data_IF_469757813143
#
_entry.id   IF_469757813143
#
_cell.length_a   1.000
_cell.length_b   1.000
_cell.length_c   1.000
_cell.angle_alpha   90.00
_cell.angle_beta   90.00
_cell.angle_gamma   90.00
#
_symmetry.space_group_name_H-M   'P 1'
#
loop_
_entity.id
_entity.type
_entity.pdbx_description
1 polymer ?
#
# COMPACT_ATOMS: atom_id res chain seq x y z
N UNK A 1 5.49 53.97 7.32
CA UNK A 1 4.46 52.97 6.83
C UNK A 1 4.99 51.70 6.47
N UNK A 2 5.52 51.15 6.52
CA UNK A 2 5.91 49.69 5.87
C UNK A 2 5.19 48.61 6.01
N UNK A 3 4.15 47.74 4.92
CA UNK A 3 3.57 46.78 5.90
C UNK A 3 4.71 45.74 5.50
N UNK A 4 5.14 44.76 6.43
CA UNK A 4 4.95 43.75 6.74
C UNK A 4 4.01 42.14 6.14
N UNK A 5 3.42 41.79 5.34
CA UNK A 5 2.82 40.73 5.01
C UNK A 5 3.78 39.32 5.38
N UNK A 6 2.78 38.75 6.30
CA UNK A 6 3.60 37.14 6.75
C UNK A 6 3.61 36.51 5.71
N UNK A 7 4.74 35.89 4.76
CA UNK A 7 4.51 34.80 4.03
C UNK A 7 4.23 33.54 4.92
N UNK A 8 2.94 33.35 4.47
CA UNK A 8 2.42 31.96 4.95
C UNK A 8 3.19 30.79 4.12
N UNK A 9 3.69 30.02 4.68
CA UNK A 9 4.56 29.03 4.20
C UNK A 9 3.77 28.03 3.95
N UNK A 10 2.91 27.92 2.82
CA UNK A 10 1.80 26.54 2.88
C UNK A 10 3.12 25.08 2.95
N UNK A 11 2.94 24.40 3.89
CA UNK A 11 3.58 23.51 4.00
C UNK A 11 2.88 22.24 3.23
N UNK A 12 2.89 21.71 1.84
CA UNK A 12 2.71 20.22 1.79
C UNK A 12 3.16 19.11 2.31
N UNK A 13 2.70 18.69 2.75
CA UNK A 13 2.94 17.42 3.84
C UNK A 13 2.82 16.43 2.50
N UNK A 14 3.90 16.07 2.45
CA UNK A 14 3.31 14.67 1.42
C UNK A 14 4.23 13.23 2.62
N UNK A 15 3.26 12.55 3.03
CA UNK A 15 3.11 11.30 3.47
C UNK A 15 3.08 10.44 2.44
N UNK A 16 4.52 9.29 2.98
CA UNK A 16 4.70 7.96 1.88
C UNK A 16 4.04 6.93 2.22
N UNK A 17 3.09 6.53 1.32
CA UNK A 17 2.87 5.24 0.33
C UNK A 17 3.20 3.68 1.46
N UNK A 18 1.94 3.50 1.59
CA UNK A 18 2.05 2.19 1.85
C UNK A 18 0.98 1.31 0.89
N UNK A 19 0.79 1.20 -0.04
CA UNK A 19 -0.07 0.16 -1.02
C UNK A 19 0.54 0.35 -2.32
N UNK A 20 -0.31 -0.49 -2.98
CA UNK A 20 0.23 -0.72 -4.23
C UNK A 20 0.48 0.43 -5.09
N UNK A 21 -0.30 1.59 -5.28
CA UNK A 21 -0.38 2.48 -6.48
C UNK A 21 0.60 3.48 -5.72
N UNK A 22 0.86 3.22 -4.49
CA UNK A 22 2.29 3.85 -4.13
C UNK A 22 3.47 3.23 -4.14
N UNK A 23 3.52 2.41 -4.86
CA UNK A 23 4.67 1.74 -5.28
C UNK A 23 5.08 2.32 -6.56
N UNK A 24 4.41 2.76 -7.24
CA UNK A 24 3.96 3.65 -8.59
C UNK A 24 3.94 4.95 -8.69
N UNK A 25 3.72 6.23 -7.27
CA UNK A 25 3.82 7.08 -6.94
C UNK A 25 2.84 7.60 -5.99
N UNK A 26 2.80 9.03 -6.12
CA UNK A 26 2.13 8.97 -4.68
C UNK A 26 0.45 9.39 -4.86
N UNK A 27 -0.08 8.10 -4.16
CA UNK A 27 -1.81 7.63 -4.51
C UNK A 27 -2.70 8.38 -3.72
N UNK A 28 -3.00 9.66 -3.90
CA UNK A 28 -3.71 10.53 -3.41
C UNK A 28 -5.04 10.91 -4.94
N UNK A 29 -5.32 11.49 -4.80
CA UNK A 29 -6.99 12.07 -5.26
C UNK A 29 -6.68 13.34 -6.00
N UNK A 30 -5.30 13.46 -6.94
CA UNK A 30 -4.49 14.63 -7.54
C UNK A 30 -5.95 15.48 -7.89
N UNK A 31 -5.53 16.18 -8.31
CA UNK A 31 -6.22 17.77 -9.49
C UNK A 31 -6.20 17.12 -11.10
N UNK A 32 -5.15 16.12 -11.23
CA UNK A 32 -4.63 16.08 -12.60
C UNK A 32 -5.81 15.28 -13.47
N UNK A 33 -7.06 15.06 -12.55
CA UNK A 33 -8.32 14.36 -12.86
C UNK A 33 -9.33 14.42 -13.12
N UNK A 34 -10.41 14.90 -13.95
CA UNK A 34 -11.31 15.58 -14.60
C UNK A 34 -12.45 15.22 -13.23
N UNK A 35 -12.12 14.18 -13.00
CA UNK A 35 -13.16 13.32 -11.58
C UNK A 35 -12.75 12.35 -10.96
N UNK A 36 -13.26 11.78 -9.97
CA UNK A 36 -12.25 10.84 -8.91
C UNK A 36 -13.95 10.04 -8.69
N UNK A 37 -13.92 8.36 -8.79
CA UNK A 37 -14.51 7.79 -7.76
C UNK A 37 -14.84 8.25 -6.59
N UNK A 38 -16.19 7.55 -5.50
CA UNK A 38 -15.74 7.48 -4.45
C UNK A 38 -15.09 6.60 -3.95
N UNK A 39 -14.43 6.79 -2.83
CA UNK A 39 -13.67 5.48 -2.18
C UNK A 39 -14.58 4.47 -2.03
N UNK A 40 -14.31 3.31 -2.40
CA UNK A 40 -14.37 1.89 -2.41
C UNK A 40 -14.21 1.03 -1.03
N UNK A 41 -15.16 0.17 -0.67
CA UNK A 41 -15.09 -0.51 0.65
C UNK A 41 -13.82 -0.76 0.92
N UNK A 42 -13.68 -1.05 2.28
CA UNK A 42 -12.11 -1.74 2.86
C UNK A 42 -11.35 -2.80 2.16
N UNK A 43 -10.29 -3.02 1.78
CA UNK A 43 -10.04 -4.15 0.95
C UNK A 43 -8.68 -4.72 2.11
N UNK A 44 -9.06 -6.11 2.47
CA UNK A 44 -7.91 -6.85 3.28
C UNK A 44 -8.19 -8.44 2.65
N UNK A 45 -7.32 -9.05 2.34
CA UNK A 45 -6.52 -10.02 1.94
C UNK A 45 -7.54 -10.51 0.71
N UNK A 46 -7.70 -9.89 -0.47
CA UNK A 46 -8.08 -10.02 -1.97
C UNK A 46 -7.01 -10.02 -2.54
N UNK A 47 -7.47 -10.42 -3.90
CA UNK A 47 -6.56 -10.90 -4.94
C UNK A 47 -6.90 -9.05 -5.59
N UNK A 48 -5.43 -8.74 -5.88
CA UNK A 48 -5.19 -7.31 -6.54
C UNK A 48 -6.14 -6.64 -7.55
N UNK A 49 -6.26 -7.24 -8.71
CA UNK A 49 -7.60 -6.41 -9.90
C UNK A 49 -8.72 -6.73 -9.05
N UNK A 50 -9.30 -7.62 -8.09
CA UNK A 50 -10.89 -8.27 -7.69
C UNK A 50 -10.72 -6.80 -6.09
N UNK A 51 -9.57 -5.96 -6.00
CA UNK A 51 -9.75 -5.01 -5.00
C UNK A 51 -10.24 -3.69 -5.88
N UNK A 52 -10.19 -3.88 -7.52
CA UNK A 52 -10.57 -2.67 -8.06
C UNK A 52 -11.83 -2.10 -8.14
N UNK A 53 -12.36 -0.88 -8.14
CA UNK A 53 -13.39 -0.78 -8.45
C UNK A 53 -14.03 -1.37 -9.60
N UNK A 54 -15.18 -2.23 -9.31
CA UNK A 54 -16.12 -2.67 -10.85
C UNK A 54 -17.09 -1.63 -11.35
N UNK A 55 -17.31 -1.89 -12.26
CA UNK A 55 -18.40 -1.15 -13.14
C UNK A 55 -17.86 0.13 -13.90
N UNK A 56 -18.73 0.83 -14.55
CA UNK A 56 -18.24 1.48 -15.97
C UNK A 56 -17.61 2.82 -15.10
N UNK A 57 -17.60 3.14 -13.54
CA UNK A 57 -16.55 4.06 -12.91
C UNK A 57 -15.62 3.68 -12.55
N UNK A 58 -15.44 2.42 -12.14
CA UNK A 58 -13.95 1.42 -11.39
C UNK A 58 -13.05 1.39 -12.02
N UNK A 59 -12.04 1.38 -11.86
CA UNK A 59 -10.20 0.81 -12.06
C UNK A 59 -10.59 0.15 -13.20
N UNK A 60 -11.09 -0.75 -13.15
CA UNK A 60 -11.04 -2.41 -13.92
C UNK A 60 -11.36 -1.86 -14.85
N UNK A 61 -12.03 -0.77 -15.50
CA UNK A 61 -12.01 -1.06 -16.58
C UNK A 61 -11.75 0.27 -17.77
N UNK A 62 -10.90 0.92 -17.15
CA UNK A 62 -9.59 1.25 -17.53
C UNK A 62 -8.19 0.56 -18.08
N UNK A 63 -7.70 0.95 -19.64
CA UNK A 63 -7.35 0.05 -20.63
C UNK A 63 -5.65 0.27 -19.44
N UNK A 64 -5.22 1.23 -18.78
CA UNK A 64 -3.75 0.96 -18.53
C UNK A 64 -4.06 -0.65 -17.35
N UNK A 65 -5.23 -0.88 -16.81
CA UNK A 65 -5.32 -1.91 -15.92
C UNK A 65 -5.41 -3.17 -16.88
N UNK A 66 -6.39 -3.30 -17.70
CA UNK A 66 -6.48 -4.47 -18.34
C UNK A 66 -4.83 -4.78 -18.85
N UNK A 67 -4.08 -4.00 -19.39
CA UNK A 67 -2.85 -3.99 -19.85
C UNK A 67 -2.02 -4.44 -18.60
N UNK A 68 -2.09 -3.81 -17.48
CA UNK A 68 -1.38 -4.42 -16.06
C UNK A 68 -2.16 -5.80 -15.88
N UNK A 69 -3.00 -6.00 -15.79
CA UNK A 69 -3.48 -7.07 -15.77
C UNK A 69 -3.41 -8.11 -16.43
N UNK A 70 -3.00 -8.06 -17.85
CA UNK A 70 -2.87 -8.69 -19.29
C UNK A 70 -1.01 -8.91 -19.05
N UNK A 71 -0.59 -8.23 -18.61
CA UNK A 71 1.01 -8.62 -18.63
C UNK A 71 1.86 -8.84 -17.29
N UNK A 72 0.91 -8.71 -16.15
CA UNK A 72 2.06 -8.98 -14.35
C UNK A 72 0.28 -9.48 -13.85
N UNK A 73 -0.64 -9.75 -14.37
CA UNK A 73 -1.66 -10.50 -13.23
C UNK A 73 -1.56 -11.51 -12.60
N UNK A 74 -0.44 -12.51 -13.47
CA UNK A 74 0.23 -13.73 -12.69
C UNK A 74 1.22 -13.71 -11.26
N UNK A 75 1.98 -12.50 -11.51
CA UNK A 75 2.76 -12.12 -10.52
C UNK A 75 1.97 -11.19 -9.36
N UNK A 76 1.31 -10.20 -9.66
CA UNK A 76 0.52 -9.73 -8.79
C UNK A 76 -0.53 -10.77 -7.73
N UNK A 77 -0.82 -11.95 -8.55
CA UNK A 77 -1.81 -12.97 -8.14
C UNK A 77 -0.87 -13.95 -7.11
N UNK A 78 0.26 -14.09 -7.90
CA UNK A 78 1.59 -14.70 -6.59
C UNK A 78 1.59 -14.14 -5.42
N UNK A 79 2.35 -12.71 -5.66
CA UNK A 79 2.25 -11.79 -4.68
C UNK A 79 1.23 -11.64 -3.17
N UNK A 80 -0.27 -11.68 -3.88
CA UNK A 80 -0.86 -11.60 -2.66
C UNK A 80 -1.14 -12.75 -2.32
N UNK A 81 -1.64 -13.98 -3.22
CA UNK A 81 -1.43 -15.31 -2.36
C UNK A 81 -0.46 -15.54 -1.53
N UNK A 82 0.70 -15.45 -1.57
CA UNK A 82 1.66 -15.40 -0.68
C UNK A 82 1.13 -14.31 0.38
N UNK A 83 1.28 -13.32 0.36
CA UNK A 83 0.21 -12.69 1.80
C UNK A 83 -0.33 -12.78 2.63
N UNK A 84 -2.02 -13.69 1.86
CA UNK A 84 -2.85 -14.27 2.77
C UNK A 84 -2.39 -15.52 3.11
N UNK A 85 -1.61 -16.50 2.47
CA UNK A 85 -1.20 -17.37 3.08
C UNK A 85 0.02 -17.60 4.41
N UNK A 86 0.65 -16.51 4.38
CA UNK A 86 1.41 -16.54 5.89
C UNK A 86 0.67 -15.67 7.02
N UNK A 87 -0.86 -15.09 6.33
CA UNK A 87 -1.51 -14.27 6.81
C UNK A 87 -2.02 -14.70 8.19
N UNK A 88 -2.66 -15.15 9.32
CA UNK A 88 -3.22 -15.95 10.56
C UNK A 88 -4.38 -15.32 10.49
N UNK A 89 -4.23 -13.68 11.10
CA UNK A 89 -5.22 -12.77 11.55
C UNK A 89 -6.32 -12.84 10.23
N UNK A 90 -7.58 -13.08 10.71
CA UNK A 90 -9.08 -13.29 10.20
C UNK A 90 -9.66 -11.52 9.48
N UNK A 91 -9.40 -10.93 10.53
CA UNK A 91 -9.64 -9.85 10.77
C UNK A 91 -8.63 -8.27 10.43
N UNK A 92 -9.47 -7.57 9.68
CA UNK A 92 -8.53 -6.38 9.43
C UNK A 92 -7.23 -5.79 10.34
N UNK A 93 -5.87 -6.04 10.45
CA UNK A 93 -5.11 -5.96 11.40
C UNK A 93 -3.53 -4.85 10.38
N UNK A 94 -2.77 -4.13 11.22
CA UNK A 94 -1.38 -4.32 10.52
C UNK A 94 -1.46 -3.12 10.16
N UNK A 95 -2.46 -2.05 10.19
CA UNK A 95 -2.65 -1.06 9.14
C UNK A 95 -2.48 -1.54 7.05
N UNK A 96 -2.83 -2.50 7.02
CA UNK A 96 -2.96 -3.08 6.15
C UNK A 96 -3.96 -2.92 5.20
N UNK A 97 -5.35 -2.65 5.49
CA UNK A 97 -6.50 -2.44 4.92
C UNK A 97 -6.43 -1.08 4.87
N UNK A 98 -7.10 -0.60 2.84
CA UNK A 98 -6.91 0.11 2.24
C UNK A 98 -8.23 0.32 1.98
N UNK A 99 -9.10 1.72 1.42
CA UNK A 99 -10.01 1.79 0.36
C UNK A 99 -9.57 2.79 -0.67
N UNK A 100 -9.45 2.43 -2.23
CA UNK A 100 -9.16 2.50 -3.05
C UNK A 100 -10.44 3.77 -3.68
N UNK A 101 -9.95 4.81 -4.73
CA UNK A 101 -10.35 5.37 -5.93
C UNK A 101 -10.11 5.58 -6.70
N UNK A 102 -10.88 5.48 -7.72
CA UNK A 102 -9.98 6.06 -9.36
C UNK A 102 -10.30 6.73 -9.85
N UNK A 103 -9.08 7.46 -10.42
CA UNK A 103 -9.26 8.95 -11.28
C UNK A 103 -9.69 8.60 -12.34
N UNK A 104 -10.31 9.43 -13.36
CA UNK A 104 -10.93 9.87 -14.59
C UNK A 104 -10.40 10.76 -15.34
N UNK A 105 -10.34 10.74 -16.99
CA UNK A 105 -9.98 11.86 -17.75
C UNK A 105 -8.59 12.66 -17.42
N UNK A 106 -7.37 11.63 -16.51
CA UNK A 106 -6.44 12.02 -16.03
C UNK A 106 -5.72 12.28 -16.65
N UNK A 107 -4.88 13.77 -16.82
CA UNK A 107 -3.41 13.74 -17.50
C UNK A 107 -2.41 13.47 -16.76
N UNK A 108 -1.07 13.09 -17.61
CA UNK A 108 0.32 12.80 -17.18
C UNK A 108 1.05 14.58 -17.40
N UNK A 109 0.56 15.43 -17.35
CA UNK A 109 1.09 16.53 -17.54
C UNK A 109 1.06 17.19 -16.03
N UNK A 110 1.92 17.67 -15.52
CA UNK A 110 2.52 18.26 -14.28
C UNK A 110 3.68 17.60 -13.54
N UNK A 111 3.46 17.90 -12.29
CA UNK A 111 4.62 17.41 -11.05
C UNK A 111 4.77 16.19 -10.86
N UNK A 112 5.65 15.56 -11.65
CA UNK A 112 6.01 14.05 -11.45
C UNK A 112 5.93 13.65 -10.08
N UNK A 113 6.20 14.18 -9.14
CA UNK A 113 5.45 13.71 -7.53
C UNK A 113 4.55 14.08 -7.45
N UNK A 114 3.63 14.62 -7.86
CA UNK A 114 2.60 14.19 -7.36
C UNK A 114 1.25 13.15 -8.50
N UNK A 115 1.98 12.80 -9.50
CA UNK A 115 1.02 11.95 -10.80
C UNK A 115 1.38 10.30 -10.38
N UNK A 116 0.13 9.95 -9.80
CA UNK A 116 0.01 8.65 -10.16
C UNK A 116 0.28 7.71 -11.46
N UNK A 117 0.80 7.08 -11.84
CA UNK A 117 0.60 6.60 -12.98
C UNK A 117 -0.52 5.72 -13.29
N UNK A 118 -0.77 5.61 -12.72
CA UNK A 118 -1.86 4.14 -11.97
C UNK A 118 -2.85 4.80 -12.19
N UNK A 119 -3.29 6.07 -11.61
CA UNK A 119 -4.22 6.93 -11.71
C UNK A 119 -5.23 6.52 -10.47
N UNK A 120 -4.72 5.73 -9.23
CA UNK A 120 -5.42 5.05 -8.32
C UNK A 120 -5.01 5.88 -6.87
N UNK A 121 -5.98 6.41 -6.27
CA UNK A 121 -5.71 7.11 -5.24
C UNK A 121 -6.26 5.95 -3.89
N UNK A 122 -5.24 5.93 -2.75
CA UNK A 122 -5.09 4.36 -1.79
C UNK A 122 -5.72 5.87 -0.27
N UNK A 123 -6.18 5.12 0.43
CA UNK A 123 -6.26 5.72 1.90
C UNK A 123 -6.64 4.58 3.03
N UNK A 124 -6.13 4.97 3.89
CA UNK A 124 -6.47 3.99 5.70
C UNK A 124 -8.15 3.90 5.26
N UNK A 125 -8.16 2.97 5.60
CA UNK A 125 -9.55 2.34 6.25
C UNK A 125 -10.58 3.37 7.44
N UNK A 126 -11.22 4.26 7.04
CA UNK A 126 -12.56 5.25 7.92
C UNK A 126 -13.35 4.05 8.75
N UNK A 127 -12.99 4.30 10.15
CA UNK A 127 -13.94 3.30 10.71
C UNK A 127 -13.40 2.47 11.47
N UNK A 128 -12.68 1.62 10.64
CA UNK A 128 -11.80 0.64 11.03
C UNK A 128 -10.84 0.88 12.42
N UNK A 129 -10.93 -0.08 13.25
CA UNK A 129 -9.51 -0.20 14.03
C UNK A 129 -8.89 -1.35 13.52
N UNK A 130 -7.48 -1.51 13.20
CA UNK A 130 -6.56 -2.32 12.20
C UNK A 130 -5.04 -1.73 12.52
N UNK A 131 -5.25 -1.34 13.76
CA UNK A 131 -3.92 -0.46 14.67
C UNK A 131 -3.23 -2.02 15.09
N UNK A 132 -3.75 -3.14 15.59
CA UNK A 132 -2.86 -4.23 16.23
C UNK A 132 -2.43 -4.81 14.78
N UNK A 133 -1.34 -5.22 15.17
CA UNK A 133 -0.65 -5.80 14.06
C UNK A 133 -1.04 -7.49 13.73
N UNK A 134 -0.79 -7.73 12.41
CA UNK A 134 -1.41 -8.77 11.64
C UNK A 134 -0.50 -10.07 12.23
N UNK A 135 -1.45 -10.98 12.56
CA UNK A 135 -0.66 -12.51 13.03
C UNK A 135 -0.48 -13.01 11.81
N UNK A 136 1.02 -13.69 11.80
CA UNK A 136 1.26 -14.45 10.62
C UNK A 136 2.20 -15.41 10.96
N UNK A 137 2.87 -16.50 9.98
CA UNK A 137 3.31 -17.71 10.42
C UNK A 137 4.94 -16.94 10.35
N UNK A 138 5.22 -18.16 11.14
CA UNK A 138 6.72 -17.93 11.75
C UNK A 138 7.81 -18.37 10.68
N UNK A 139 8.71 -17.32 10.25
CA UNK A 139 9.83 -17.24 9.55
C UNK A 139 11.44 -17.05 10.23
N UNK A 140 12.24 -17.39 10.31
CA UNK A 140 13.63 -17.04 11.10
C UNK A 140 13.32 -15.46 10.42
N UNK A 141 14.09 -15.03 11.43
CA UNK A 141 13.77 -13.13 11.55
C UNK A 141 12.54 -13.00 11.24
N UNK A 142 10.79 -13.37 10.91
CA UNK A 142 10.28 -12.55 10.91
C UNK A 142 10.37 -12.10 9.11
N UNK A 143 11.49 -12.20 8.32
CA UNK A 143 11.69 -11.38 6.72
C UNK A 143 10.25 -12.20 6.35
N UNK A 144 9.56 -11.58 6.08
CA UNK A 144 8.12 -11.97 5.14
C UNK A 144 7.87 -11.35 3.74
N UNK A 145 8.83 -10.23 3.58
CA UNK A 145 9.13 -9.94 2.76
C UNK A 145 10.56 -8.86 2.42
N UNK A 146 11.10 -8.61 1.54
CA UNK A 146 10.46 -9.46 0.10
C UNK A 146 11.04 -10.94 0.35
N UNK A 147 10.52 -12.10 -0.29
CA UNK A 147 10.42 -13.38 -0.41
C UNK A 147 10.49 -13.71 -2.00
N UNK A 148 12.28 -14.46 -2.49
CA UNK A 148 12.43 -14.65 -3.29
C UNK A 148 11.70 -16.09 -3.97
N UNK A 149 11.06 -16.55 -3.08
CA UNK A 149 10.64 -18.06 -3.39
C UNK A 149 8.88 -17.80 -4.12
N UNK A 150 8.68 -16.88 -4.08
CA UNK A 150 7.23 -16.20 -4.66
C UNK A 150 8.09 -15.92 -6.44
N UNK A 151 7.36 -16.35 -7.09
CA UNK A 151 7.35 -16.44 -8.59
C UNK A 151 6.82 -15.12 -9.39
N UNK A 152 7.38 -14.29 -9.84
CA UNK A 152 6.88 -12.95 -10.32
C UNK A 152 7.50 -13.29 -11.84
N UNK A 153 6.43 -13.55 -12.67
CA UNK A 153 6.76 -13.89 -14.15
C UNK A 153 6.68 -12.42 -14.78
N UNK A 154 6.84 -12.33 -16.23
CA UNK A 154 7.00 -11.41 -16.87
C UNK A 154 7.46 -9.87 -15.84
N UNK A 155 8.59 -9.96 -14.95
CA UNK A 155 8.73 -9.08 -14.24
C UNK A 155 10.64 -9.01 -14.76
N UNK A 156 10.70 -8.19 -15.24
CA UNK A 156 12.07 -7.65 -15.51
C UNK A 156 13.12 -7.81 -14.45
N UNK A 157 14.52 -8.10 -14.65
CA UNK A 157 15.34 -7.70 -13.46
C UNK A 157 15.36 -6.45 -13.00
N UNK A 158 15.38 -5.72 -13.28
CA UNK A 158 15.08 -3.85 -12.78
C UNK A 158 14.05 -3.85 -12.25
N UNK A 159 12.85 -4.36 -12.67
CA UNK A 159 11.76 -4.37 -11.84
C UNK A 159 11.34 -5.06 -10.85
N UNK A 160 12.78 -6.29 -10.73
CA UNK A 160 12.28 -7.34 -9.28
C UNK A 160 12.88 -6.79 -8.75
N UNK A 161 14.94 -5.94 -8.59
CA UNK A 161 15.34 -5.07 -7.63
C UNK A 161 14.43 -3.89 -7.31
N UNK A 162 13.76 -3.46 -7.85
CA UNK A 162 12.53 -2.07 -7.26
C UNK A 162 11.55 -3.01 -6.31
N UNK A 163 11.03 -4.21 -6.46
CA UNK A 163 10.13 -4.93 -6.18
C UNK A 163 10.78 -5.19 -5.06
N UNK A 164 11.80 -6.04 -4.99
CA UNK A 164 12.88 -6.23 -3.54
C UNK A 164 12.90 -5.66 -2.54
N UNK A 165 13.14 -4.17 -3.10
CA UNK A 165 13.53 -2.92 -2.33
C UNK A 165 12.34 -2.29 -1.70
N UNK A 166 10.96 -2.73 -1.93
CA UNK A 166 10.28 -2.11 -1.40
C UNK A 166 9.90 -2.60 0.06
N UNK A 167 9.66 -1.19 1.14
CA UNK A 167 9.41 -1.59 2.02
C UNK A 167 7.96 -1.62 2.29
N UNK A 168 7.19 -2.89 1.66
CA UNK A 168 6.17 -3.26 2.04
C UNK A 168 5.64 -3.54 3.27
N UNK A 169 6.22 -4.69 4.14
CA UNK A 169 5.49 -5.06 5.33
C UNK A 169 7.04 -5.21 6.31
N UNK A 170 6.32 -4.51 7.55
CA UNK A 170 7.43 -4.85 8.56
C UNK A 170 6.91 -5.88 9.51
N UNK A 171 7.94 -6.26 10.30
CA UNK A 171 7.68 -7.98 11.26
C UNK A 171 8.48 -8.34 12.17
N UNK A 172 7.91 -8.09 13.42
CA UNK A 172 8.84 -8.67 14.69
C UNK A 172 8.32 -9.58 15.08
N UNK A 173 9.50 -10.77 16.23
CA UNK A 173 8.94 -12.07 16.15
C UNK A 173 8.28 -12.02 17.92
N UNK A 174 7.19 -12.86 17.50
CA UNK A 174 6.82 -12.76 19.46
C UNK A 174 6.71 -14.51 19.27
N UNK A 175 7.35 -14.78 20.70
CA UNK A 175 7.36 -16.21 21.04
C UNK A 175 6.37 -16.58 22.09
N UNK A 176 5.61 -17.39 21.60
CA UNK A 176 4.51 -17.95 22.59
C UNK A 176 4.61 -19.69 22.93
N UNK A 177 4.15 -20.13 23.76
CA UNK A 177 4.23 -21.28 24.23
C UNK A 177 3.55 -22.30 23.38
N UNK A 178 2.57 -22.32 22.82
CA UNK A 178 2.18 -22.61 21.38
C UNK A 178 2.82 -22.51 20.18
N UNK A 179 3.87 -22.32 20.28
CA UNK A 179 4.43 -21.83 19.20
C UNK A 179 4.95 -20.21 18.75
N UNK A 180 5.81 -20.08 17.61
CA UNK A 180 6.02 -18.37 17.05
C UNK A 180 5.39 -17.99 16.31
N UNK A 181 5.13 -16.84 16.66
CA UNK A 181 4.52 -16.43 15.14
C UNK A 181 5.09 -14.90 14.75
N UNK A 182 4.90 -14.44 13.54
CA UNK A 182 5.45 -12.64 13.29
C UNK A 182 4.37 -11.97 13.79
N UNK A 183 4.50 -10.85 13.77
CA UNK A 183 3.66 -9.52 14.11
C UNK A 183 4.18 -8.81 13.24
N UNK A 184 2.77 -8.51 12.18
CA UNK A 184 3.40 -7.58 10.72
C UNK A 184 2.43 -6.32 10.33
N UNK A 185 2.84 -5.41 10.30
CA UNK A 185 2.40 -3.64 9.89
C UNK A 185 2.96 -3.83 8.62
N UNK A 186 1.82 -3.09 7.48
CA UNK A 186 2.36 -2.27 5.96
C UNK A 186 2.81 -0.92 6.47
N UNK A 187 3.40 -0.31 5.62
CA UNK A 187 4.21 0.95 5.40
C UNK A 187 3.05 1.79 5.82
N UNK A 188 3.39 2.85 5.94
CA UNK A 188 4.72 3.38 6.69
C UNK A 188 4.69 2.84 8.51
N UNK A 189 3.80 1.68 8.71
CA UNK A 189 3.94 1.03 10.23
C UNK A 189 5.15 0.25 10.25
N UNK A 190 5.71 0.35 11.90
CA UNK A 190 6.58 -0.97 12.00
C UNK A 190 5.75 -1.42 13.34
N UNK A 191 5.37 -2.75 13.97
CA UNK A 191 5.05 -3.11 15.09
C UNK A 191 6.32 -3.24 15.62
N UNK A 192 5.49 -2.40 16.91
CA UNK A 192 5.82 -2.20 18.37
C UNK A 192 6.38 -3.37 19.26
N UNK A 193 7.91 -4.14 19.31
CA UNK A 193 7.99 -5.57 20.03
C UNK A 193 7.60 -5.58 21.07
N UNK A 194 6.90 -4.88 21.95
CA UNK A 194 6.16 -5.04 23.27
C UNK A 194 4.73 -5.28 23.17
N UNK A 195 3.73 -4.05 22.49
CA UNK A 195 2.54 -4.28 22.35
C UNK A 195 1.77 -4.80 21.35
N UNK A 196 2.49 -4.72 20.22
CA UNK A 196 2.69 -5.17 18.95
C UNK A 196 1.29 -4.42 18.01
N UNK A 197 1.41 -3.04 18.63
CA UNK A 197 0.13 -2.28 17.63
C UNK A 197 1.30 -1.24 16.73
N UNK A 198 0.74 -0.99 15.59
CA UNK A 198 1.61 -0.46 14.62
C UNK A 198 1.59 1.20 15.28
N UNK A 199 3.09 1.29 15.09
CA UNK A 199 3.14 3.02 14.89
C UNK A 199 4.01 3.30 14.04
N UNK A 200 3.81 4.54 13.46
CA UNK A 200 4.47 5.04 12.42
C UNK A 200 6.48 5.16 12.51
N UNK A 201 6.65 4.56 11.46
CA UNK A 201 8.08 4.51 11.13
C UNK A 201 9.50 5.80 11.74
N UNK A 202 9.67 5.78 12.43
CA UNK A 202 10.61 6.78 13.51
C UNK A 202 11.19 7.66 12.39
N UNK A 203 11.84 7.04 11.19
CA UNK A 203 12.19 8.07 9.88
C UNK A 203 11.29 9.29 9.03
N UNK A 204 9.73 8.78 9.40
CA UNK A 204 8.62 9.36 9.29
C UNK A 204 8.35 10.66 10.18
N UNK A 205 8.27 10.29 11.38
CA UNK A 205 8.26 11.51 12.96
C UNK A 205 9.52 12.23 12.63
N UNK A 206 10.46 12.62 12.08
CA UNK A 206 11.40 13.76 12.13
C UNK A 206 11.04 14.49 11.18
N UNK A 207 9.58 15.50 12.27
CA UNK A 207 9.43 16.79 11.75
C UNK A 207 8.81 17.20 12.76
#
# INVERSE_FOLDING_TARGET
MRFLLPLVLISTISITDGQISAMFGNPIQAPNCESWSEWGPCVFQRSYFDQLLPGRKGCRTHVFFRLLKDRWGTAFNNFYNYLREITISEKQCGECSYQQSCGRQCHRRGDVSMINPLFVAERRCMGIDQNKACTSKFMTDCKLWPNPKIQLPNVTESMQQIIDGLDYLSCVPQHRPNGSVCRCCCHPYTPNPQTFECELKPFINKN
#
